data_IF_687496241585
#
_entry.id   IF_687496241585
#
_cell.length_a   1.000
_cell.length_b   1.000
_cell.length_c   1.000
_cell.angle_alpha   90.00
_cell.angle_beta   90.00
_cell.angle_gamma   90.00
#
_symmetry.space_group_name_H-M   'P 1'
#
loop_
_entity.id
_entity.type
_entity.pdbx_description
1 polymer ?
#
# COMPACT_ATOMS: atom_id res chain seq x y z
N UNK A 1 2.86 9.76 9.14
CA UNK A 1 3.84 10.06 9.21
C UNK A 1 4.59 8.90 10.10
N UNK A 2 5.40 8.26 10.01
CA UNK A 2 5.29 7.15 10.98
C UNK A 2 6.82 7.83 12.10
N UNK A 3 6.68 6.79 12.87
CA UNK A 3 7.05 8.01 14.60
C UNK A 3 8.52 8.13 14.48
N UNK A 4 9.20 7.16 13.58
CA UNK A 4 10.62 7.56 13.75
C UNK A 4 11.08 8.86 12.69
N UNK A 5 10.48 8.85 11.57
CA UNK A 5 10.56 10.15 11.08
C UNK A 5 10.24 11.36 11.26
N UNK A 6 9.05 11.33 12.24
CA UNK A 6 9.20 12.77 12.74
C UNK A 6 10.21 12.83 14.22
N UNK A 7 10.37 11.87 14.61
CA UNK A 7 11.49 12.16 15.71
C UNK A 7 12.69 12.68 15.00
N UNK A 8 12.49 12.31 13.71
CA UNK A 8 14.12 12.26 13.34
C UNK A 8 13.84 14.02 12.70
N UNK A 9 12.80 14.18 12.25
CA UNK A 9 12.04 16.15 12.15
C UNK A 9 12.44 16.79 13.30
N UNK A 10 12.41 16.37 14.20
CA UNK A 10 11.80 17.07 15.29
C UNK A 10 13.23 16.66 16.16
N UNK A 11 13.95 16.41 16.01
CA UNK A 11 15.32 15.87 16.50
C UNK A 11 16.67 17.08 15.76
N UNK A 12 16.06 17.46 14.18
CA UNK A 12 16.92 17.97 13.24
C UNK A 12 16.86 19.46 13.90
N UNK A 13 15.50 20.06 13.53
CA UNK A 13 14.81 20.98 13.93
C UNK A 13 15.40 21.56 15.24
N UNK A 14 15.30 20.79 16.76
CA UNK A 14 15.99 20.96 17.43
C UNK A 14 17.74 21.51 17.57
N UNK A 15 18.03 20.59 16.84
CA UNK A 15 19.74 20.73 16.65
C UNK A 15 20.70 22.02 15.83
N UNK A 16 19.24 22.40 14.76
CA UNK A 16 19.13 23.72 14.29
C UNK A 16 18.94 24.86 15.23
N UNK A 17 18.26 24.93 16.56
CA UNK A 17 18.13 25.94 17.26
C UNK A 17 16.50 26.00 17.80
N UNK A 18 15.74 25.19 17.09
CA UNK A 18 14.33 25.56 17.01
C UNK A 18 14.30 25.15 18.51
N UNK A 19 13.10 25.55 19.31
CA UNK A 19 13.04 25.67 20.76
C UNK A 19 11.36 25.87 21.34
N UNK A 20 10.16 26.00 20.46
CA UNK A 20 9.07 25.98 20.70
C UNK A 20 8.60 24.56 20.60
N UNK A 21 8.35 23.98 21.30
CA UNK A 21 7.29 22.79 21.56
C UNK A 21 6.10 22.80 21.42
N UNK A 22 5.39 23.70 21.52
CA UNK A 22 3.97 24.69 20.79
C UNK A 22 3.70 24.33 19.66
N UNK A 23 4.98 24.92 18.66
CA UNK A 23 4.85 25.19 17.52
C UNK A 23 5.43 23.51 16.16
N UNK A 24 6.05 23.04 17.29
CA UNK A 24 6.41 21.48 17.05
C UNK A 24 5.16 20.57 16.77
N UNK A 25 4.59 20.79 18.22
CA UNK A 25 3.56 19.90 18.23
C UNK A 25 2.28 20.19 17.27
N UNK A 26 1.72 21.47 17.19
CA UNK A 26 1.15 21.83 15.90
C UNK A 26 1.77 21.45 14.92
N UNK A 27 2.78 21.60 14.02
CA UNK A 27 3.38 21.20 12.89
C UNK A 27 3.33 19.34 12.92
N UNK A 28 3.58 18.52 14.26
CA UNK A 28 3.29 17.22 14.15
C UNK A 28 1.62 17.19 14.16
N UNK A 29 1.13 17.60 14.74
CA UNK A 29 -0.78 18.16 14.72
C UNK A 29 -1.50 18.03 13.15
N UNK A 30 -0.94 18.80 12.29
CA UNK A 30 -1.46 19.67 11.22
C UNK A 30 -0.65 19.24 9.79
N UNK A 31 0.30 18.35 10.34
CA UNK A 31 0.59 17.53 8.76
C UNK A 31 0.13 17.11 8.15
N UNK A 32 -0.31 17.02 7.07
CA UNK A 32 -1.34 16.20 6.14
C UNK A 32 -1.20 15.17 5.63
N UNK A 33 0.23 14.54 5.48
CA UNK A 33 0.90 13.16 4.96
C UNK A 33 1.63 13.50 4.28
N UNK A 34 1.98 12.41 3.76
CA UNK A 34 3.01 12.60 2.14
C UNK A 34 2.00 11.80 1.41
N UNK A 35 2.00 12.30 -0.37
CA UNK A 35 1.13 11.09 -1.06
C UNK A 35 1.97 10.35 -1.32
N UNK A 36 0.95 9.37 -1.44
CA UNK A 36 1.26 7.42 -1.31
C UNK A 36 1.95 7.54 -0.34
N UNK A 37 1.61 7.82 0.99
CA UNK A 37 2.20 7.43 2.51
C UNK A 37 1.38 7.37 3.04
N UNK A 38 0.59 6.19 2.97
CA UNK A 38 -1.19 6.19 3.95
C UNK A 38 -1.83 6.95 3.34
N UNK A 39 -1.85 7.46 1.63
CA UNK A 39 -2.81 8.54 1.37
C UNK A 39 -3.87 7.70 1.04
N UNK A 40 -4.97 8.26 2.28
CA UNK A 40 -6.72 7.44 2.17
C UNK A 40 -7.06 8.47 1.00
N UNK A 41 -7.77 8.05 -0.22
CA UNK A 41 -8.70 8.14 -1.20
C UNK A 41 -9.96 8.21 -0.90
N UNK A 42 -10.68 6.92 0.12
CA UNK A 42 -11.54 6.60 0.65
C UNK A 42 -11.56 6.12 1.83
N UNK A 43 -11.94 7.03 2.92
CA UNK A 43 -12.24 7.19 4.60
C UNK A 43 -13.16 7.60 4.71
N UNK A 44 -14.70 7.50 4.70
CA UNK A 44 -16.17 8.48 4.46
C UNK A 44 -16.23 7.73 6.01
N UNK A 45 -16.08 8.74 7.10
CA UNK A 45 -16.70 8.84 8.67
C UNK A 45 -18.07 8.47 8.55
N UNK A 46 -18.83 8.88 7.62
CA UNK A 46 -20.61 8.63 7.94
C UNK A 46 -20.98 7.29 7.01
N UNK A 47 -19.68 6.47 6.55
CA UNK A 47 -20.07 5.26 6.14
C UNK A 47 -19.01 4.35 6.52
N UNK A 48 -19.29 4.19 8.20
CA UNK A 48 -18.15 3.03 8.93
C UNK A 48 -18.42 2.00 8.26
N UNK A 49 -19.57 1.26 8.05
CA UNK A 49 -19.20 0.10 7.45
C UNK A 49 -18.81 -0.06 6.01
N UNK A 50 -18.41 0.96 5.01
CA UNK A 50 -17.86 0.83 3.91
C UNK A 50 -16.58 0.81 3.79
N UNK A 51 -16.16 0.01 2.58
CA UNK A 51 -14.41 -0.34 2.43
C UNK A 51 -14.11 0.80 2.08
N UNK A 52 -12.99 0.77 3.27
CA UNK A 52 -12.01 1.87 2.76
C UNK A 52 -10.50 1.88 1.92
N UNK A 53 -10.45 3.44 1.09
CA UNK A 53 -9.29 2.69 -0.07
C UNK A 53 -8.07 3.40 0.32
N UNK A 54 -6.85 2.65 0.45
CA UNK A 54 -5.73 4.05 0.47
C UNK A 54 -4.60 3.28 -0.55
N UNK A 55 -3.88 4.22 -0.95
CA UNK A 55 -2.69 3.82 -1.82
C UNK A 55 -0.99 4.22 -1.13
N UNK A 56 -0.31 3.63 -1.40
CA UNK A 56 1.20 3.59 -0.71
C UNK A 56 2.21 3.19 -1.49
N UNK A 57 3.23 3.81 -1.39
CA UNK A 57 4.27 4.15 -2.41
C UNK A 57 5.29 2.62 -2.03
N UNK A 58 4.86 1.95 -0.82
CA UNK A 58 5.51 0.67 -0.44
C UNK A 58 5.83 -0.37 -1.78
N UNK A 59 7.43 -0.01 -1.63
CA UNK A 59 7.73 -1.64 -2.82
C UNK A 59 8.73 -2.15 -2.57
N UNK A 60 9.74 -1.97 -1.49
CA UNK A 60 10.30 -3.08 -0.89
C UNK A 60 9.47 -4.12 -0.13
N UNK A 61 10.10 -5.22 0.41
CA UNK A 61 9.57 -6.18 1.46
C UNK A 61 9.31 -5.58 2.92
N UNK A 62 10.48 -5.09 3.60
CA UNK A 62 10.12 -4.14 4.35
C UNK A 62 9.07 -2.98 4.98
N UNK A 63 9.44 -2.46 3.47
CA UNK A 63 7.98 -0.98 3.54
C UNK A 63 6.61 -1.91 3.58
N UNK A 64 6.41 -2.60 2.58
CA UNK A 64 5.10 -3.49 2.54
C UNK A 64 5.07 -3.70 4.17
N UNK A 65 5.66 -4.37 4.55
CA UNK A 65 5.75 -5.48 5.85
C UNK A 65 5.03 -3.87 7.26
N UNK A 66 5.85 -2.83 7.36
CA UNK A 66 5.16 -1.80 7.87
C UNK A 66 3.90 -0.74 8.08
N UNK A 67 4.03 -1.08 6.60
CA UNK A 67 2.44 -1.16 6.12
C UNK A 67 1.24 -1.57 5.97
N UNK A 68 1.15 -2.90 6.23
CA UNK A 68 0.32 -4.12 6.10
C UNK A 68 0.07 -4.64 7.56
N UNK A 69 1.02 -4.26 8.04
CA UNK A 69 0.90 -4.48 9.66
C UNK A 69 0.27 -3.49 10.39
N UNK A 70 0.63 -2.02 10.16
CA UNK A 70 0.07 -0.85 10.63
C UNK A 70 -1.51 -0.49 10.41
N UNK A 71 -1.86 -1.29 8.86
CA UNK A 71 -2.94 -1.24 8.30
C UNK A 71 -4.02 -2.24 8.91
N UNK A 72 -3.67 -3.19 9.47
CA UNK A 72 -3.96 -4.94 9.94
C UNK A 72 -4.30 -4.25 11.54
N UNK A 73 -3.52 -2.89 12.69
CA UNK A 73 -3.60 -2.78 13.70
C UNK A 73 -4.37 -1.82 13.65
N UNK A 74 -4.96 -0.60 12.44
CA UNK A 74 -6.05 0.12 12.11
C UNK A 74 -7.14 -0.13 12.23
N UNK A 75 -7.03 -1.52 11.36
CA UNK A 75 -8.89 -1.88 10.73
C UNK A 75 -8.65 -3.54 11.21
N UNK A 76 -8.38 -4.25 12.61
CA UNK A 76 -8.23 -5.29 12.80
C UNK A 76 -9.18 -6.26 12.65
N UNK A 77 -10.60 -6.08 12.49
CA UNK A 77 -11.37 -6.83 12.44
C UNK A 77 -12.16 -6.87 10.50
N UNK A 78 -11.29 -6.29 9.94
CA UNK A 78 -11.68 -6.00 8.74
C UNK A 78 -11.22 -6.77 7.75
N UNK A 79 -11.34 -6.82 6.58
CA UNK A 79 -10.50 -7.76 5.72
C UNK A 79 -9.58 -6.88 5.00
N UNK A 80 -8.24 -7.65 4.88
CA UNK A 80 -7.09 -6.87 4.05
C UNK A 80 -7.05 -7.59 2.76
N UNK A 81 -7.47 -6.29 1.70
CA UNK A 81 -6.75 -6.43 0.45
C UNK A 81 -5.84 -5.86 0.09
N UNK A 82 -4.90 -6.23 -0.68
CA UNK A 82 -3.66 -5.71 -0.96
C UNK A 82 -3.56 -6.01 -2.60
N UNK A 83 -3.58 -5.03 -3.68
CA UNK A 83 -3.55 -4.66 -5.05
C UNK A 83 -1.88 -4.20 -4.82
N UNK A 84 -0.90 -5.19 -5.21
CA UNK A 84 0.27 -4.94 -5.03
C UNK A 84 1.49 -4.90 -6.64
N UNK A 85 1.66 -3.84 -7.13
CA UNK A 85 2.38 -4.18 -8.23
C UNK A 85 4.55 -4.11 -7.91
N UNK A 86 4.92 -5.23 -8.22
CA UNK A 86 5.87 -5.33 -8.17
C UNK A 86 7.18 -3.80 -9.11
N UNK A 87 8.01 -3.90 -8.55
CA UNK A 87 9.24 -2.51 -8.96
C UNK A 87 10.42 -2.77 -9.50
N UNK A 88 11.10 -3.24 -10.70
CA UNK A 88 12.20 -3.90 -11.08
C UNK A 88 12.15 -5.20 -11.32
N UNK A 89 12.79 -5.96 -11.87
CA UNK A 89 13.19 -7.18 -12.18
C UNK A 89 14.31 -7.94 -11.22
N UNK A 90 15.26 -7.07 -11.38
CA UNK A 90 16.38 -7.00 -10.11
C UNK A 90 15.90 -7.73 -8.66
N UNK A 91 14.84 -6.37 -8.05
CA UNK A 91 14.52 -6.63 -7.09
C UNK A 91 13.50 -8.10 -6.83
N UNK A 92 12.44 -8.19 -7.59
CA UNK A 92 11.58 -9.39 -7.95
C UNK A 92 12.39 -10.35 -7.69
N UNK A 93 13.78 -10.57 -8.16
CA UNK A 93 14.66 -11.90 -8.15
C UNK A 93 14.88 -12.11 -6.97
N UNK A 94 15.69 -10.74 -6.59
CA UNK A 94 16.49 -10.95 -5.50
C UNK A 94 15.38 -11.27 -3.70
N UNK A 95 14.59 -10.44 -3.82
CA UNK A 95 13.19 -10.74 -2.82
C UNK A 95 12.22 -11.58 -3.00
N UNK A 96 12.37 -12.63 -4.12
CA UNK A 96 10.90 -13.25 -4.09
C UNK A 96 10.18 -13.59 -3.20
N UNK A 97 11.18 -14.30 -2.48
CA UNK A 97 10.42 -15.19 -0.80
C UNK A 97 9.99 -14.23 -0.23
N UNK A 98 10.68 -12.97 0.30
CA UNK A 98 10.62 -11.87 1.44
C UNK A 98 9.17 -10.87 0.72
N UNK A 99 8.87 -10.97 -0.51
CA UNK A 99 7.99 -10.47 -0.83
C UNK A 99 6.44 -11.62 -1.00
N UNK A 100 6.93 -12.70 -1.08
CA UNK A 100 5.57 -13.68 -0.61
C UNK A 100 5.08 -13.64 0.57
N UNK A 101 6.39 -14.20 1.58
CA UNK A 101 5.68 -13.88 2.70
C UNK A 101 5.32 -12.86 3.44
N UNK A 102 5.70 -11.14 3.48
CA UNK A 102 4.87 -9.88 3.38
C UNK A 102 3.50 -9.77 2.85
N UNK A 103 3.39 -10.31 1.79
CA UNK A 103 2.08 -10.02 0.97
C UNK A 103 1.20 -11.53 1.60
N UNK A 104 1.28 -12.24 2.10
CA UNK A 104 0.80 -13.25 3.02
C UNK A 104 0.36 -12.77 4.28
N UNK A 105 0.65 -11.36 4.28
CA UNK A 105 -0.05 -11.20 5.59
C UNK A 105 -1.44 -9.90 5.48
N UNK A 106 -1.78 -10.15 4.47
CA UNK A 106 -3.01 -9.90 3.80
C UNK A 106 -4.43 -11.28 3.55
N UNK A 107 -5.55 -10.55 3.59
CA UNK A 107 -6.52 -11.68 3.09
C UNK A 107 -6.61 -12.12 2.12
N UNK A 108 -6.18 -10.61 1.14
CA UNK A 108 -6.51 -10.99 -0.29
C UNK A 108 -5.18 -10.34 -1.00
N UNK A 109 -4.83 -10.68 -1.91
CA UNK A 109 -4.08 -10.27 -2.86
C UNK A 109 -4.31 -10.39 -4.25
N UNK A 110 -3.65 -9.15 -4.52
CA UNK A 110 -3.91 -8.76 -6.42
C UNK A 110 -2.84 -8.56 -6.59
N UNK A 111 -1.95 -9.38 -7.46
CA UNK A 111 -0.08 -9.28 -7.62
C UNK A 111 -0.64 -8.80 -9.47
N UNK A 112 0.15 -7.75 -9.35
CA UNK A 112 0.12 -7.20 -10.64
C UNK A 112 1.49 -7.69 -11.33
N UNK A 113 1.56 -7.45 -13.19
CA UNK A 113 3.10 -7.33 -13.43
C UNK A 113 4.04 -6.80 -13.30
N UNK A 114 5.13 -7.06 -12.69
CA UNK A 114 6.14 -6.16 -12.51
C UNK A 114 6.24 -5.30 -13.56
N UNK A 115 6.41 -4.11 -12.79
CA UNK A 115 6.66 -2.61 -13.50
C UNK A 115 7.89 -2.65 -13.75
N UNK A 116 8.83 -2.66 -14.59
CA UNK A 116 10.41 -2.42 -15.48
C UNK A 116 10.81 -1.39 -14.45
N UNK A 117 10.20 -0.50 -15.38
CA UNK A 117 11.01 1.29 -14.90
C UNK A 117 11.96 1.11 -16.25
N UNK A 118 13.17 1.13 -16.08
CA UNK A 118 14.47 1.39 -16.78
C UNK A 118 15.01 -0.04 -17.19
N UNK A 119 14.61 -1.13 -16.46
CA UNK A 119 14.97 -2.90 -16.73
C UNK A 119 14.68 -3.09 -17.87
N UNK A 120 15.53 -3.80 -18.94
CA UNK A 120 15.17 -5.14 -19.56
C UNK A 120 14.42 -6.36 -18.85
N UNK A 121 13.58 -6.78 -19.37
CA UNK A 121 12.69 -8.76 -18.99
C UNK A 121 14.40 -9.00 -18.63
N UNK A 122 14.22 -10.05 -17.64
CA UNK A 122 15.18 -10.57 -17.15
C UNK A 122 14.32 -11.76 -17.39
N UNK A 123 15.11 -12.81 -17.97
CA UNK A 123 14.62 -14.45 -18.45
C UNK A 123 14.13 -14.98 -17.04
N UNK A 124 12.47 -15.56 -16.81
CA UNK A 124 12.79 -16.24 -15.75
C UNK A 124 12.16 -15.28 -14.43
N UNK A 125 12.38 -14.44 -14.94
CA UNK A 125 11.73 -12.99 -13.23
C UNK A 125 9.99 -12.83 -13.77
N UNK A 126 9.46 -12.85 -13.20
CA UNK A 126 8.00 -12.67 -13.15
C UNK A 126 7.02 -12.57 -11.69
N UNK A 127 6.37 -12.07 -11.78
CA UNK A 127 5.04 -12.27 -10.70
C UNK A 127 5.32 -13.41 -9.95
N UNK A 128 4.78 -14.34 -10.98
CA UNK A 128 4.74 -15.45 -10.31
C UNK A 128 5.63 -16.04 -9.59
N UNK A 129 7.16 -15.42 -10.06
CA UNK A 129 7.68 -16.06 -8.83
C UNK A 129 7.25 -15.49 -6.99
N UNK A 130 6.83 -14.93 -7.16
CA UNK A 130 6.41 -13.86 -6.15
C UNK A 130 4.73 -14.84 -5.82
N UNK A 131 3.95 -14.66 -6.38
CA UNK A 131 3.18 -15.62 -6.41
C UNK A 131 2.77 -16.74 -6.09
N UNK A 132 3.62 -17.63 -6.55
CA UNK A 132 3.59 -19.06 -5.90
C UNK A 132 4.15 -19.21 -4.55
N UNK A 133 4.80 -18.57 -3.92
CA UNK A 133 4.73 -18.58 -2.42
C UNK A 133 4.07 -17.78 -1.30
N UNK A 134 2.88 -17.16 -2.50
CA UNK A 134 2.30 -16.05 -1.26
C UNK A 134 1.42 -16.98 -0.56
N UNK A 135 0.81 -17.16 0.63
CA UNK A 135 0.00 -17.99 1.22
C UNK A 135 -1.38 -17.56 1.72
N UNK A 136 -1.59 -16.37 1.24
CA UNK A 136 -3.38 -15.69 1.86
C UNK A 136 -4.20 -16.22 1.23
N UNK A 137 -5.21 -16.40 2.22
CA UNK A 137 -6.54 -17.24 1.57
C UNK A 137 -6.81 -16.88 0.15
N UNK A 138 -7.38 -15.61 -0.03
CA UNK A 138 -7.07 -15.60 -1.76
C UNK A 138 -5.87 -14.55 -2.10
N UNK A 139 -5.68 -15.68 -3.27
CA UNK A 139 -4.82 -14.71 -4.23
C UNK A 139 -4.90 -14.80 -5.57
N UNK A 140 -4.68 -13.75 -6.22
CA UNK A 140 -4.62 -13.52 -7.81
C UNK A 140 -3.56 -13.22 -8.45
N UNK A 141 -2.76 -13.85 -9.37
CA UNK A 141 -2.33 -13.11 -10.57
C UNK A 141 -2.73 -12.49 -11.94
N UNK A 142 -3.09 -11.04 -11.70
CA UNK A 142 -3.93 -10.29 -12.67
C UNK A 142 -3.44 -9.27 -13.76
N UNK A 143 -3.33 -9.37 -15.13
CA UNK A 143 -2.97 -8.25 -15.61
C UNK A 143 -3.75 -7.17 -15.35
N UNK A 144 -2.94 -6.29 -15.54
CA UNK A 144 -3.31 -4.62 -15.11
C UNK A 144 -4.52 -4.07 -15.57
N UNK A 145 -4.93 -4.63 -16.33
CA UNK A 145 -6.13 -4.23 -17.11
C UNK A 145 -7.10 -4.97 -16.46
N UNK A 146 -7.03 -5.78 -15.86
CA UNK A 146 -8.17 -6.37 -14.99
C UNK A 146 -8.34 -6.15 -13.40
N UNK A 147 -7.36 -4.63 -13.23
CA UNK A 147 -7.57 -4.55 -12.04
C UNK A 147 -8.80 -3.25 -11.26
N UNK A 148 -9.60 -3.05 -12.17
CA UNK A 148 -10.39 -2.63 -12.12
C UNK A 148 -11.76 -3.81 -11.81
N UNK A 149 -12.02 -4.57 -12.56
CA UNK A 149 -12.91 -5.41 -12.49
C UNK A 149 -12.84 -6.28 -11.52
N UNK A 150 -11.53 -6.64 -10.72
CA UNK A 150 -11.37 -7.27 -10.18
C UNK A 150 -11.62 -6.12 -8.56
N UNK A 151 -11.55 -4.91 -8.47
CA UNK A 151 -11.87 -4.24 -7.30
C UNK A 151 -13.40 -4.06 -7.18
N UNK A 152 -13.87 -4.17 -8.14
CA UNK A 152 -15.67 -4.11 -8.12
C UNK A 152 -15.77 -5.03 -7.69
N UNK A 153 -14.95 -6.42 -8.34
CA UNK A 153 -15.64 -7.89 -7.14
C UNK A 153 -15.15 -8.03 -6.02
N UNK A 154 -14.43 -6.91 -5.55
CA UNK A 154 -13.97 -7.31 -3.96
C UNK A 154 -15.60 -7.28 -2.84
N UNK A 155 -15.25 -8.23 -1.99
CA UNK A 155 -16.34 -7.69 -0.80
C UNK A 155 -16.46 -6.30 -0.58
N UNK A 156 -17.83 -5.90 -0.03
CA UNK A 156 -17.55 -4.39 0.63
C UNK A 156 -17.41 -4.49 2.19
N UNK A 157 -16.80 -3.38 2.93
CA UNK A 157 -16.59 -3.38 3.87
C UNK A 157 -15.12 -3.75 4.95
N UNK A 158 -13.86 -3.77 3.86
CA UNK A 158 -12.88 -4.24 4.01
C UNK A 158 -12.05 -2.83 3.71
N UNK A 159 -10.68 -2.87 3.97
CA UNK A 159 -9.53 -2.13 3.58
C UNK A 159 -9.13 -2.58 2.64
N UNK A 160 -8.70 -2.29 1.41
CA UNK A 160 -8.19 -1.97 0.29
C UNK A 160 -6.94 -1.06 0.00
N UNK A 161 -6.06 -1.80 -0.13
CA UNK A 161 -4.40 -1.05 -0.71
C UNK A 161 -4.29 -1.45 -1.45
N UNK A 162 -3.96 0.01 -2.85
CA UNK A 162 -2.96 -0.06 -3.68
C UNK A 162 -1.23 0.10 -3.34
N UNK A 163 -0.49 -0.69 -3.86
CA UNK A 163 1.06 -0.39 -3.33
C UNK A 163 2.08 -0.96 -4.53
N UNK A 164 3.11 0.00 -4.62
CA UNK A 164 4.09 0.35 -5.31
C UNK A 164 4.46 1.38 -5.99
N UNK A 165 6.21 1.35 -6.75
CA UNK A 165 6.54 2.44 -6.52
C UNK A 165 6.16 2.78 -8.59
N UNK A 166 5.60 1.94 -8.85
CA UNK A 166 5.36 1.90 -10.67
C UNK A 166 4.37 2.86 -10.79
N UNK A 167 3.05 2.83 -11.54
CA UNK A 167 2.73 3.43 -12.59
C UNK A 167 1.06 2.63 -12.35
N UNK A 168 0.99 1.84 -10.84
CA UNK A 168 -0.20 1.65 -10.30
C UNK A 168 -0.90 2.46 -9.57
N UNK A 169 -0.78 3.49 -8.91
CA UNK A 169 -1.08 5.09 -8.70
C UNK A 169 -1.97 5.20 -9.55
N UNK A 170 -2.05 5.21 -11.13
CA UNK A 170 -2.65 6.25 -11.86
C UNK A 170 -4.20 5.86 -12.01
N UNK A 171 -4.40 4.76 -11.48
CA UNK A 171 -5.77 3.98 -11.30
C UNK A 171 -6.53 4.00 -9.61
N UNK A 172 -6.05 5.12 -9.02
CA UNK A 172 -6.18 5.78 -7.33
C UNK A 172 -7.60 6.31 -7.71
N UNK A 173 -7.61 6.94 -9.02
CA UNK A 173 -9.06 8.06 -9.09
C UNK A 173 -9.97 6.72 -9.95
N UNK A 174 -10.03 5.87 -10.56
CA UNK A 174 -10.76 5.29 -11.03
C UNK A 174 -11.10 4.09 -9.82
N UNK A 175 -10.25 3.48 -8.84
CA UNK A 175 -10.25 2.82 -7.97
C UNK A 175 -11.32 3.31 -6.51
N UNK A 176 -10.57 5.06 -6.16
CA UNK A 176 -11.44 5.61 -5.30
C UNK A 176 -13.41 5.54 -5.79
N UNK A 177 -13.32 5.95 -7.34
CA UNK A 177 -14.85 6.34 -7.96
C UNK A 177 -15.66 4.81 -7.52
N UNK A 178 -14.98 3.51 -8.16
CA UNK A 178 -15.50 2.53 -7.65
C UNK A 178 -16.01 2.59 -6.36
N UNK A 179 -14.81 2.43 -5.42
CA UNK A 179 -15.54 2.51 -3.54
C UNK A 179 -16.10 3.03 -3.07
N UNK A 180 -16.45 4.61 -4.10
CA UNK A 180 -17.13 5.06 -3.37
C UNK A 180 -18.80 5.19 -3.83
N UNK A 181 -19.00 4.41 -5.08
CA UNK A 181 -20.15 3.86 -5.23
C UNK A 181 -20.40 2.83 -4.97
N UNK A 182 -19.82 1.87 -4.16
CA UNK A 182 -20.16 0.56 -3.21
C UNK A 182 -20.60 0.86 -1.98
N UNK A 183 -20.15 2.34 -1.47
CA UNK A 183 -20.48 2.42 -0.59
C UNK A 183 -21.49 2.82 0.05
N UNK A 184 -22.36 3.28 -1.60
CA UNK A 184 -23.75 4.24 -1.16
C UNK A 184 -23.44 5.92 -1.21
#
# INVERSE_FOLDING_TARGET
MNVENCVAAAALVWCEGFRSDEALREAIATFRGVRRRFDFWVNDPRRPAGTIYMDDYAHHPAELRAMLTSVRKMFPRRELTVAFQPHLYTRTRDFAPEFAEVLSLADRVLLLPIYPAREEPIPGVTSEMIFEGVTAPYKKLIPKERLMDEVEALPAGGVLVTAGAGDIDRFCVSVAEIVRRKNG
#
